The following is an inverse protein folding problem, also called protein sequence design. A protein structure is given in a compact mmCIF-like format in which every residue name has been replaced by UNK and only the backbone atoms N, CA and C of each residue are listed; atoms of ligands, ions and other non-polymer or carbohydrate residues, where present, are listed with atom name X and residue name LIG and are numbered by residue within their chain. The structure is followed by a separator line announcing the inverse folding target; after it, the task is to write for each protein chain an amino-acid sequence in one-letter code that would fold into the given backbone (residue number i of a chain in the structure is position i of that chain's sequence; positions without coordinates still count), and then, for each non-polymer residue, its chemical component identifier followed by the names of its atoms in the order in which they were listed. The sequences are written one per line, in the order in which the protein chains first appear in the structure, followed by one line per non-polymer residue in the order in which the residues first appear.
data_IF_735106676881
#
_entry.id   IF_735106676881
#
_cell.length_a   1.000
_cell.length_b   1.000
_cell.length_c   1.000
_cell.angle_alpha   90.00
_cell.angle_beta   90.00
_cell.angle_gamma   90.00
#
_symmetry.space_group_name_H-M   'P 1'
#
loop_
_entity.id
_entity.type
_entity.pdbx_description
1 polymer ?
#
# COMPACT_ATOMS: atom_id res chain seq x y z
N UNK A 1 -81.76 9.44 -17.69
CA UNK A 1 -80.24 10.90 -18.35
C UNK A 1 -79.34 11.01 -17.54
N UNK A 2 -78.01 11.35 -17.73
CA UNK A 2 -77.15 11.61 -16.84
C UNK A 2 -76.40 10.70 -16.49
N UNK A 3 -75.33 9.81 -16.42
CA UNK A 3 -74.00 9.49 -16.01
C UNK A 3 -73.17 9.69 -17.03
N UNK A 4 -72.07 10.91 -16.25
CA UNK A 4 -70.90 11.05 -16.36
C UNK A 4 -70.18 12.09 -15.76
N UNK A 5 -69.42 11.42 -14.83
CA UNK A 5 -68.16 11.93 -14.29
C UNK A 5 -67.80 11.46 -13.31
N UNK A 6 -66.92 10.16 -13.15
CA UNK A 6 -66.16 10.30 -12.23
C UNK A 6 -64.89 8.91 -13.20
N UNK A 7 -63.86 10.10 -13.65
CA UNK A 7 -62.74 9.59 -14.31
C UNK A 7 -61.74 10.56 -14.70
N UNK A 8 -61.22 11.48 -13.49
CA UNK A 8 -60.08 12.23 -13.69
C UNK A 8 -58.99 12.94 -12.71
N UNK A 9 -59.85 11.49 -11.65
CA UNK A 9 -59.33 11.94 -10.44
C UNK A 9 -57.93 10.81 -9.99
N UNK A 10 -57.56 10.20 -10.67
CA UNK A 10 -56.86 8.90 -10.15
C UNK A 10 -55.06 9.27 -10.66
N UNK A 11 -54.65 9.74 -12.18
CA UNK A 11 -53.66 9.88 -13.01
C UNK A 11 -53.04 10.89 -11.91
N UNK A 12 -53.07 11.73 -10.88
CA UNK A 12 -52.38 12.71 -10.59
C UNK A 12 -51.44 12.99 -9.26
N UNK A 13 -51.08 10.75 -8.79
CA UNK A 13 -50.56 10.51 -7.58
C UNK A 13 -49.88 9.44 -8.18
N UNK A 14 -49.61 9.46 -8.86
CA UNK A 14 -48.43 8.31 -9.75
C UNK A 14 -46.75 9.36 -10.09
N UNK A 15 -46.75 10.41 -10.04
CA UNK A 15 -46.12 11.36 -10.69
C UNK A 15 -44.67 11.84 -9.95
N UNK A 16 -45.12 11.99 -8.37
CA UNK A 16 -43.81 12.36 -7.58
C UNK A 16 -43.17 11.09 -6.16
N UNK A 17 -42.88 9.81 -7.11
CA UNK A 17 -42.41 8.71 -6.82
C UNK A 17 -40.89 9.11 -7.90
N UNK A 18 -40.17 10.18 -7.35
CA UNK A 18 -38.86 10.62 -7.64
C UNK A 18 -37.96 9.45 -6.41
N UNK A 19 -37.00 8.87 -7.31
CA UNK A 19 -36.13 7.86 -6.62
C UNK A 19 -36.14 8.62 -5.28
N UNK A 20 -36.05 7.54 -4.53
CA UNK A 20 -36.20 8.00 -3.11
C UNK A 20 -34.55 7.75 -3.10
N UNK A 21 -33.77 8.78 -2.99
CA UNK A 21 -32.27 8.69 -2.40
C UNK A 21 -32.30 7.90 -1.36
N UNK A 22 -31.95 6.78 -1.25
CA UNK A 22 -31.58 6.06 0.22
C UNK A 22 -30.75 6.68 1.14
N UNK A 23 -31.51 6.64 2.57
CA UNK A 23 -31.07 7.65 3.24
C UNK A 23 -30.01 6.74 4.02
N UNK A 24 -28.92 8.04 4.12
CA UNK A 24 -27.45 7.96 4.34
C UNK A 24 -27.66 7.69 5.75
N UNK A 25 -27.02 6.19 6.13
CA UNK A 25 -26.91 5.80 7.60
C UNK A 25 -26.08 6.76 8.45
N UNK A 26 -25.72 6.48 9.24
CA UNK A 26 -24.45 7.60 10.34
C UNK A 26 -23.69 6.01 10.33
N UNK A 27 -22.49 5.92 10.34
CA UNK A 27 -21.85 5.25 10.34
C UNK A 27 -19.79 5.19 11.02
N UNK A 28 -19.46 4.62 11.95
CA UNK A 28 -17.94 5.09 12.20
C UNK A 28 -16.99 4.09 11.79
N UNK A 29 -16.18 4.13 10.84
CA UNK A 29 -15.08 3.57 10.42
C UNK A 29 -13.89 3.85 11.68
N UNK A 30 -13.45 2.70 11.79
CA UNK A 30 -11.88 2.83 12.44
C UNK A 30 -11.18 2.55 11.64
N UNK A 31 -10.18 3.15 11.50
CA UNK A 31 -9.21 3.11 10.43
C UNK A 31 -7.58 3.00 11.06
N UNK A 32 -7.06 1.93 11.29
CA UNK A 32 -5.57 1.26 11.68
C UNK A 32 -4.49 1.33 10.91
N UNK A 33 -3.43 2.07 10.99
CA UNK A 33 -2.04 1.64 10.57
C UNK A 33 -0.51 1.91 11.28
N UNK A 34 -0.34 1.11 10.81
CA UNK A 34 1.27 1.06 11.66
C UNK A 34 2.29 2.14 11.76
N UNK A 35 2.11 3.27 11.06
CA UNK A 35 2.70 4.23 10.30
C UNK A 35 2.46 5.83 11.52
N UNK A 36 3.39 6.67 11.91
CA UNK A 36 3.13 7.79 12.44
C UNK A 36 1.93 8.92 11.95
N UNK A 37 1.41 9.68 13.05
CA UNK A 37 0.47 11.01 12.68
C UNK A 37 1.41 11.64 11.44
N UNK A 38 2.74 12.05 11.76
CA UNK A 38 3.76 12.57 10.50
C UNK A 38 4.18 11.84 9.33
N UNK A 39 3.27 10.53 9.13
CA UNK A 39 3.76 10.04 7.68
C UNK A 39 2.70 10.35 6.85
N UNK A 40 3.62 10.51 5.63
CA UNK A 40 1.90 11.26 4.22
C UNK A 40 1.09 10.20 4.35
N UNK A 41 0.88 8.93 4.39
CA UNK A 41 -0.28 8.06 4.52
C UNK A 41 -1.47 8.33 5.41
N UNK A 42 -0.70 8.72 6.81
CA UNK A 42 -1.74 9.34 7.74
C UNK A 42 -2.05 10.48 7.40
N UNK A 43 -1.70 11.55 6.87
CA UNK A 43 -2.48 12.72 6.05
C UNK A 43 -3.27 11.74 5.00
N UNK A 44 -2.81 11.42 3.99
CA UNK A 44 -3.92 10.90 3.23
C UNK A 44 -5.48 10.40 3.49
N UNK A 45 -4.88 9.46 4.95
CA UNK A 45 -6.30 9.12 5.22
C UNK A 45 -7.05 9.91 6.08
N UNK A 46 -6.52 10.82 6.79
CA UNK A 46 -7.68 12.46 7.30
C UNK A 46 -7.83 13.18 6.15
N UNK A 47 -7.36 12.80 4.94
CA UNK A 47 -8.07 13.92 3.97
C UNK A 47 -9.20 12.67 2.96
N UNK A 48 -8.81 11.25 3.14
CA UNK A 48 -10.23 10.30 3.14
C UNK A 48 -11.26 10.48 3.71
N UNK A 49 -10.78 10.76 5.53
CA UNK A 49 -12.22 11.06 6.33
C UNK A 49 -12.80 12.23 5.85
N UNK A 50 -12.18 13.22 5.59
CA UNK A 50 -12.85 14.58 5.74
C UNK A 50 -13.28 14.51 4.25
N UNK A 51 -13.05 14.11 3.02
CA UNK A 51 -13.44 13.40 1.92
C UNK A 51 -14.89 12.71 2.14
N UNK A 52 -14.55 11.53 3.20
CA UNK A 52 -15.93 10.61 3.05
C UNK A 52 -16.99 11.64 4.04
N UNK A 53 -16.40 12.37 4.72
CA UNK A 53 -17.76 12.88 5.79
C UNK A 53 -18.09 14.18 5.05
N UNK A 54 -17.70 15.06 4.05
CA UNK A 54 -18.14 15.81 3.24
C UNK A 54 -19.26 15.56 2.13
N UNK A 55 -18.56 14.26 1.44
CA UNK A 55 -19.66 13.62 0.49
C UNK A 55 -21.21 13.20 1.27
N UNK A 56 -20.91 12.24 2.43
CA UNK A 56 -22.06 12.03 3.47
C UNK A 56 -22.95 13.15 4.23
N UNK A 57 -22.44 14.14 4.03
CA UNK A 57 -23.08 15.02 5.14
C UNK A 57 -22.68 14.89 6.52
N UNK A 58 -21.89 14.16 6.50
CA UNK A 58 -21.29 14.19 7.98
C UNK A 58 -21.73 12.76 8.73
N UNK A 59 -22.20 11.63 7.97
CA UNK A 59 -22.47 10.71 8.43
C UNK A 59 -22.15 9.48 8.03
N UNK A 60 -20.87 9.66 7.75
CA UNK A 60 -19.85 8.47 7.20
C UNK A 60 -18.54 9.64 7.85
N UNK A 61 -18.01 8.68 9.17
CA UNK A 61 -16.84 9.20 9.51
C UNK A 61 -16.00 8.39 9.72
N UNK A 62 -14.74 8.71 9.20
CA UNK A 62 -13.70 7.50 9.39
C UNK A 62 -12.82 8.15 10.98
N UNK A 63 -12.21 7.29 12.11
CA UNK A 63 -11.34 7.74 12.96
C UNK A 63 -9.98 7.33 12.43
N UNK A 64 -9.14 7.90 12.32
CA UNK A 64 -7.84 6.94 11.95
C UNK A 64 -7.31 7.13 13.65
N UNK A 65 -6.39 5.82 13.33
CA UNK A 65 -5.45 4.93 14.48
C UNK A 65 -4.27 4.94 14.51
N UNK A 66 -3.12 5.61 14.70
CA UNK A 66 -1.81 5.55 14.23
C UNK A 66 -1.42 5.01 15.05
N UNK A 67 0.28 4.94 14.64
CA UNK A 67 1.25 4.28 15.14
C UNK A 67 1.16 2.43 15.76
N UNK A 68 0.19 1.87 15.01
CA UNK A 68 0.18 0.51 15.62
C UNK A 68 -0.84 0.20 16.44
N UNK A 69 -1.02 1.34 17.22
CA UNK A 69 -2.05 1.64 18.51
C UNK A 69 -3.93 0.60 18.62
N UNK A 70 -3.80 0.38 17.08
CA UNK A 70 -4.97 -0.88 16.55
C UNK A 70 -4.33 -2.60 16.48
N UNK A 71 -3.01 -2.45 16.73
CA UNK A 71 -2.06 -3.86 16.07
C UNK A 71 -0.93 -3.26 14.57
N UNK A 72 -0.47 -4.32 14.23
CA UNK A 72 0.13 -4.50 12.99
C UNK A 72 -0.65 -4.98 11.93
N UNK A 73 0.00 -4.73 10.80
CA UNK A 73 -0.37 -4.40 9.25
C UNK A 73 -1.16 -6.48 9.37
N UNK A 74 -0.29 -7.11 10.01
CA UNK A 74 -1.38 -9.20 10.00
C UNK A 74 -2.63 -8.83 10.78
N UNK A 75 -2.10 -8.26 12.33
CA UNK A 75 -3.08 -8.45 12.88
C UNK A 75 -4.59 -7.43 13.12
N UNK A 76 -4.08 -6.20 12.05
CA UNK A 76 -5.46 -5.40 11.59
C UNK A 76 -6.00 -6.03 10.53
N UNK A 77 -4.98 -6.58 9.43
CA UNK A 77 -5.77 -7.50 8.04
C UNK A 77 -6.63 -8.84 9.07
N UNK A 78 -6.23 -9.27 9.75
CA UNK A 78 -7.04 -9.92 10.59
C UNK A 78 -8.34 -9.71 10.92
N UNK A 79 -8.50 -8.55 11.45
CA UNK A 79 -9.31 -8.34 12.35
C UNK A 79 -10.53 -7.21 11.41
N UNK A 80 -10.18 -7.51 10.53
CA UNK A 80 -11.43 -6.69 9.33
C UNK A 80 -11.70 -8.21 8.51
N UNK A 81 -11.09 -9.11 8.49
CA UNK A 81 -11.80 -10.04 8.08
C UNK A 81 -12.45 -10.72 9.01
N UNK A 82 -12.55 -10.95 10.25
CA UNK A 82 -13.27 -10.78 11.89
C UNK A 82 -14.41 -9.82 11.49
N UNK A 83 -14.36 -8.93 10.86
CA UNK A 83 -15.56 -7.77 11.22
C UNK A 83 -15.46 -7.16 12.72
N UNK A 84 -14.19 -7.30 13.05
CA UNK A 84 -13.98 -6.46 14.54
C UNK A 84 -12.95 -4.42 13.94
N UNK A 85 -12.26 -4.92 13.16
CA UNK A 85 -12.18 -3.31 12.21
C UNK A 85 -12.97 -3.06 11.22
N UNK A 86 -12.47 -2.12 11.12
CA UNK A 86 -13.61 -1.27 9.93
C UNK A 86 -12.34 -1.29 8.49
N UNK A 87 -11.56 -0.92 8.57
CA UNK A 87 -10.07 -0.21 7.88
C UNK A 87 -9.07 -0.47 8.17
N UNK A 88 -8.12 -0.72 6.93
CA UNK A 88 -6.72 -0.86 7.52
C UNK A 88 -6.07 -0.55 5.85
N UNK A 89 -4.52 -0.44 6.64
CA UNK A 89 -3.60 0.07 4.90
C UNK A 89 -2.30 -0.89 5.17
N UNK A 90 -2.46 -2.01 4.52
CA UNK A 90 -1.41 -2.98 5.07
C UNK A 90 -0.72 -2.52 3.71
N UNK A 91 1.25 -3.29 4.05
CA UNK A 91 2.26 -3.48 2.71
C UNK A 91 1.42 -4.82 2.02
N UNK A 92 1.05 -4.82 0.81
CA UNK A 92 0.99 -5.80 -0.31
C UNK A 92 1.17 -6.99 0.28
N UNK A 93 2.54 -7.03 0.24
CA UNK A 93 3.51 -8.30 0.60
C UNK A 93 3.53 -9.29 1.80
N UNK A 94 2.18 -8.21 2.80
CA UNK A 94 1.70 -8.99 4.09
C UNK A 94 0.18 -9.81 3.43
N UNK A 95 -0.17 -9.86 2.29
CA UNK A 95 -1.43 -10.45 1.89
C UNK A 95 -1.32 -11.50 1.14
N UNK A 96 -0.03 -11.86 1.00
CA UNK A 96 0.53 -12.59 -0.17
C UNK A 96 0.13 -14.32 0.96
N UNK A 97 0.07 -14.05 1.92
CA UNK A 97 -0.40 -15.53 2.96
C UNK A 97 -1.56 -15.48 2.61
N UNK A 98 -2.76 -14.72 2.55
CA UNK A 98 -4.20 -14.68 1.67
C UNK A 98 -4.73 -15.51 0.46
N UNK A 99 -3.76 -14.41 0.06
CA UNK A 99 -4.13 -14.19 -1.44
C UNK A 99 -2.23 -14.35 -2.17
N UNK A 100 -2.04 -15.44 -2.65
CA UNK A 100 0.05 -15.19 -3.39
C UNK A 100 -0.25 -14.57 -4.57
N UNK A 101 -1.36 -14.03 -5.42
CA UNK A 101 -0.74 -13.11 -6.35
C UNK A 101 -0.56 -11.65 -6.27
N UNK A 102 -0.65 -11.46 -5.11
CA UNK A 102 -0.37 -10.02 -4.53
C UNK A 102 1.15 -10.12 -4.46
N UNK A 103 1.91 -11.10 -4.06
CA UNK A 103 3.39 -10.80 -4.14
C UNK A 103 4.43 -10.70 -5.51
N UNK A 104 3.32 -10.72 -6.50
CA UNK A 104 3.97 -10.13 -8.04
C UNK A 104 3.92 -9.20 -8.10
N UNK A 105 3.73 -7.86 -7.32
CA UNK A 105 4.03 -6.66 -6.77
C UNK A 105 5.02 -6.11 -6.25
N UNK A 106 5.80 -7.20 -5.57
CA UNK A 106 7.39 -6.88 -4.29
C UNK A 106 8.43 -7.53 -5.20
N UNK A 107 7.71 -8.59 -6.44
CA UNK A 107 9.13 -9.13 -6.54
C UNK A 107 10.23 -8.10 -7.04
N UNK A 108 11.55 -8.22 -7.20
CA UNK A 108 12.76 -7.75 -6.81
C UNK A 108 12.91 -6.67 -8.20
N UNK A 109 13.23 -5.11 -8.43
CA UNK A 109 13.45 -4.76 -9.67
C UNK A 109 12.62 -5.03 -10.76
N UNK A 110 11.25 -5.34 -10.17
CA UNK A 110 10.11 -5.08 -11.34
C UNK A 110 9.88 -4.06 -11.79
N UNK A 111 9.53 -3.12 -10.82
CA UNK A 111 9.01 -1.71 -11.87
C UNK A 111 10.61 -0.52 -11.71
N UNK A 112 10.65 -0.11 -12.74
CA UNK A 112 11.68 1.55 -13.20
C UNK A 112 11.44 2.43 -12.43
N UNK A 113 10.75 2.86 -12.27
CA UNK A 113 9.81 3.85 -11.32
C UNK A 113 8.23 4.44 -11.21
N UNK A 114 7.37 5.28 -10.39
CA UNK A 114 5.94 5.36 -10.09
C UNK A 114 5.32 5.33 -11.13
N UNK A 115 5.20 5.64 -12.70
CA UNK A 115 4.62 5.84 -13.42
C UNK A 115 4.11 4.26 -14.58
N UNK A 116 5.43 3.47 -14.24
CA UNK A 116 4.86 2.19 -14.27
C UNK A 116 3.84 1.39 -13.55
N UNK A 117 4.46 1.83 -12.04
CA UNK A 117 3.32 1.21 -10.75
C UNK A 117 2.27 1.49 -11.04
N UNK A 118 2.25 3.16 -11.16
CA UNK A 118 0.60 3.69 -11.27
C UNK A 118 -0.40 3.28 -12.36
N UNK A 119 0.45 2.66 -13.41
CA UNK A 119 0.14 2.13 -14.67
C UNK A 119 -0.69 0.70 -14.75
N UNK A 120 0.50 0.13 -14.02
CA UNK A 120 0.03 -1.46 -13.47
C UNK A 120 -1.15 -1.77 -12.89
N UNK A 121 -1.01 -0.29 -11.28
CA UNK A 121 -1.90 -0.64 -10.14
C UNK A 121 -3.27 0.07 -10.45
N UNK A 122 -3.67 1.14 -11.18
CA UNK A 122 -4.79 1.66 -11.70
C UNK A 122 -5.45 1.01 -12.74
N UNK A 123 -4.33 0.36 -13.74
CA UNK A 123 -4.96 -0.49 -14.73
C UNK A 123 -5.74 -2.07 -14.43
N UNK A 124 -5.94 -3.01 -15.21
CA UNK A 124 -7.42 -3.68 -15.58
C UNK A 124 -6.26 -4.78 -14.87
N UNK A 125 -5.12 -4.69 -14.27
CA UNK A 125 -4.13 -6.10 -13.35
C UNK A 125 -4.01 -5.47 -12.16
N UNK A 126 -3.77 -4.44 -11.85
CA UNK A 126 -4.19 -4.00 -10.32
C UNK A 126 -5.87 -4.26 -9.97
N UNK A 127 -6.85 -3.63 -10.40
CA UNK A 127 -8.38 -4.22 -10.39
C UNK A 127 -8.45 -5.72 -10.62
N UNK A 128 -8.10 -6.54 -11.32
CA UNK A 128 -8.00 -7.97 -11.17
C UNK A 128 -7.55 -8.54 -9.44
N UNK A 129 -6.53 -8.07 -9.14
CA UNK A 129 -5.88 -8.44 -7.90
C UNK A 129 -6.86 -7.91 -6.96
N UNK A 130 -7.08 -6.64 -6.99
CA UNK A 130 -8.31 -6.53 -5.47
C UNK A 130 -9.32 -7.17 -6.31
N UNK A 131 -9.97 -7.47 -7.09
CA UNK A 131 -11.44 -8.12 -6.74
C UNK A 131 -10.94 -9.69 -6.45
N UNK A 132 -9.69 -10.41 -5.75
CA UNK A 132 -9.26 -11.64 -5.25
C UNK A 132 -9.81 -11.39 -4.13
N UNK A 133 -9.78 -10.03 -3.43
CA UNK A 133 -10.01 -9.99 -1.85
C UNK A 133 -11.58 -10.18 -1.32
N UNK A 134 -12.46 -9.97 -1.70
CA UNK A 134 -13.89 -10.43 -1.48
C UNK A 134 -14.16 -12.06 -0.68
N UNK A 135 -13.34 -12.70 -1.27
CA UNK A 135 -13.37 -14.02 -1.41
C UNK A 135 -12.52 -14.48 0.48
N UNK A 136 -11.87 -13.62 0.52
CA UNK A 136 -10.78 -13.50 2.17
C UNK A 136 -11.93 -12.33 3.42
N UNK A 137 -12.57 -12.30 2.55
CA UNK A 137 -13.33 -11.16 3.33
C UNK A 137 -13.15 -10.04 3.82
N UNK A 138 -12.63 -9.28 3.05
CA UNK A 138 -11.75 -7.87 2.81
C UNK A 138 -12.17 -7.13 1.15
N UNK A 139 -12.30 -5.83 1.24
CA UNK A 139 -12.33 -5.18 -0.15
C UNK A 139 -11.60 -4.28 -0.19
N UNK A 140 -11.07 -3.88 -0.98
CA UNK A 140 -9.71 -3.53 -1.90
C UNK A 140 -10.35 -1.91 -2.45
N UNK A 141 -10.20 -1.29 -1.90
CA UNK A 141 -10.68 0.44 -2.37
C UNK A 141 -9.31 1.04 -3.17
N UNK A 142 -8.32 0.60 -3.23
CA UNK A 142 -7.12 1.18 -4.18
C UNK A 142 -6.14 0.60 -3.54
N UNK A 143 -4.83 0.95 -4.47
CA UNK A 143 -3.26 1.20 -4.22
C UNK A 143 -2.73 2.21 -4.11
N UNK A 144 -2.23 2.21 -3.02
CA UNK A 144 -1.49 3.35 -2.32
C UNK A 144 -0.06 3.31 -2.27
N UNK A 145 1.42 4.49 -2.53
CA UNK A 145 2.60 4.21 -3.04
C UNK A 145 3.16 4.48 -1.37
N UNK A 146 4.36 3.60 -1.56
CA UNK A 146 4.51 2.85 -0.14
C UNK A 146 6.30 3.79 -0.69
N UNK A 147 6.57 3.18 -1.84
CA UNK A 147 7.45 3.60 -2.96
C UNK A 147 8.88 2.78 -2.83
N UNK A 148 10.14 3.58 -4.12
CA UNK A 148 11.08 2.38 -3.67
C UNK A 148 11.85 2.34 -2.64
N UNK A 149 11.96 0.77 -2.36
CA UNK A 149 12.77 0.66 -1.08
C UNK A 149 14.37 0.78 -1.02
N UNK A 150 15.01 1.13 -0.15
CA UNK A 150 16.37 1.47 -0.17
C UNK A 150 16.91 0.97 1.53
N UNK A 151 18.16 0.31 1.55
CA UNK A 151 18.58 -0.30 3.23
C UNK A 151 19.33 0.65 3.49
N UNK A 152 18.67 0.69 5.13
CA UNK A 152 19.70 1.00 5.99
C UNK A 152 20.26 0.44 6.82
N UNK A 153 21.18 0.88 7.69
CA UNK A 153 22.40 0.02 8.83
C UNK A 153 23.15 1.17 9.40
N UNK A 154 23.01 0.80 10.88
CA UNK A 154 23.78 1.05 11.53
C UNK A 154 25.23 0.93 11.82
N UNK A 155 25.75 -0.19 10.90
CA UNK A 155 27.04 -0.82 11.21
C UNK A 155 28.36 -0.39 10.11
N UNK A 156 28.02 -0.21 8.83
CA UNK A 156 29.11 0.39 8.06
C UNK A 156 28.34 0.77 6.54
N UNK A 157 29.02 1.36 5.66
CA UNK A 157 28.53 2.03 4.75
C UNK A 157 29.01 0.64 3.65
N UNK A 158 27.43 0.64 2.61
CA UNK A 158 27.34 -0.61 1.98
C UNK A 158 27.47 0.18 0.46
N UNK A 159 28.65 -0.26 -0.21
CA UNK A 159 29.47 0.59 -1.74
C UNK A 159 29.05 -0.64 -2.46
N UNK A 160 28.99 -1.90 -2.24
CA UNK A 160 28.87 -2.92 -2.87
C UNK A 160 27.99 -3.86 -2.75
N UNK A 161 27.21 -4.44 -3.62
CA UNK A 161 26.08 -5.88 -2.86
C UNK A 161 26.75 -6.72 -2.08
N UNK A 162 27.78 -7.27 -2.26
CA UNK A 162 28.50 -7.98 -1.11
C UNK A 162 28.75 -7.41 0.52
N UNK A 163 28.43 -5.71 0.71
CA UNK A 163 28.91 -5.26 2.17
C UNK A 163 27.35 -5.71 3.17
N UNK A 164 26.32 -6.56 1.95
CA UNK A 164 24.83 -6.29 2.49
C UNK A 164 25.38 -7.88 3.46
N UNK A 165 26.00 -8.18 3.22
CA UNK A 165 26.83 -10.04 3.82
C UNK A 165 26.61 -9.66 5.67
N UNK A 166 26.39 -10.70 6.16
CA UNK A 166 26.59 -10.71 7.47
C UNK A 166 25.55 -9.97 8.61
N UNK A 167 24.75 -9.02 7.65
CA UNK A 167 24.09 -7.96 8.36
C UNK A 167 22.96 -8.34 8.93
N UNK A 168 22.39 -8.39 10.01
CA UNK A 168 21.08 -8.12 10.99
C UNK A 168 19.71 -7.33 10.06
N UNK A 169 19.20 -7.50 9.05
CA UNK A 169 18.28 -6.66 8.37
C UNK A 169 16.95 -7.16 9.10
N UNK A 170 16.30 -6.63 9.47
CA UNK A 170 14.79 -6.91 9.78
C UNK A 170 14.09 -6.34 8.17
N UNK A 171 13.18 -7.36 7.46
CA UNK A 171 12.26 -7.45 6.54
C UNK A 171 10.90 -7.78 7.03
N UNK A 172 10.28 -6.79 5.87
CA UNK A 172 8.54 -7.21 5.93
C UNK A 172 8.50 -8.75 6.30
N UNK A 173 6.86 -9.36 7.05
CA UNK A 173 6.75 -10.60 7.26
C UNK A 173 6.40 -11.27 5.97
N UNK A 174 7.02 -11.10 4.95
CA UNK A 174 7.04 -11.96 3.68
C UNK A 174 7.98 -12.89 3.23
N UNK A 175 7.95 -14.18 2.89
CA UNK A 175 8.99 -15.41 2.35
C UNK A 175 9.83 -14.54 1.45
N UNK A 176 9.11 -13.83 0.28
CA UNK A 176 9.91 -13.10 -0.42
C UNK A 176 11.11 -12.19 0.12
N UNK A 177 11.04 -11.11 1.15
CA UNK A 177 11.58 -10.27 1.74
C UNK A 177 12.76 -11.23 2.11
N UNK A 178 12.18 -12.38 3.49
CA UNK A 178 13.18 -13.06 3.75
C UNK A 178 14.14 -13.85 2.64
N UNK A 179 13.87 -14.39 1.80
CA UNK A 179 14.87 -14.85 0.67
C UNK A 179 15.21 -13.93 -0.26
N UNK A 180 15.23 -12.30 -0.17
CA UNK A 180 16.05 -11.80 -1.54
C UNK A 180 16.97 -11.17 -0.38
N UNK A 181 16.39 -11.36 1.21
CA UNK A 181 17.47 -10.38 2.02
C UNK A 181 19.10 -11.83 1.97
N UNK A 182 18.66 -12.76 2.27
CA UNK A 182 19.24 -13.83 2.69
C UNK A 182 20.08 -14.29 1.22
N UNK A 183 19.38 -14.19 0.04
CA UNK A 183 20.46 -14.35 -1.18
C UNK A 183 21.56 -13.09 -1.38
N UNK A 184 21.47 -11.79 -1.30
CA UNK A 184 22.27 -10.79 -0.85
C UNK A 184 23.26 -11.44 0.15
N UNK A 185 23.00 -12.32 1.10
CA UNK A 185 24.13 -12.89 1.80
C UNK A 185 23.90 -11.66 3.60
N UNK A 186 22.72 -11.48 3.51
CA UNK A 186 22.81 -10.47 4.64
C UNK A 186 21.73 -11.97 5.71
N UNK A 187 21.59 -11.54 7.55
CA UNK A 187 20.58 -11.99 7.77
C UNK A 187 19.67 -11.70 8.11
N UNK A 188 18.65 -12.00 7.31
CA UNK A 188 17.24 -11.14 7.03
C UNK A 188 16.50 -11.85 8.35
N UNK A 189 15.73 -10.97 9.00
CA UNK A 189 14.29 -11.47 10.24
C UNK A 189 13.27 -10.62 10.25
N UNK A 190 12.14 -11.59 10.15
CA UNK A 190 10.85 -10.81 8.76
C UNK A 190 10.44 -10.35 10.86
N UNK A 191 9.85 -9.08 10.84
CA UNK A 191 9.21 -8.27 12.38
C UNK A 191 8.39 -7.55 11.77
N UNK A 192 7.11 -6.90 12.50
CA UNK A 192 6.30 -5.91 12.23
C UNK A 192 6.70 -4.68 12.06
N UNK A 193 6.29 -3.88 11.65
CA UNK A 193 7.08 -2.46 11.87
C UNK A 193 6.76 -1.97 13.19
N UNK A 194 5.78 -2.13 13.56
CA UNK A 194 5.47 -1.80 14.90
C UNK A 194 6.48 -1.86 16.31
N UNK A 195 7.47 -3.20 15.64
CA UNK A 195 8.50 -3.34 16.70
C UNK A 195 9.59 -2.90 16.21
N UNK A 196 10.05 -2.38 15.10
CA UNK A 196 11.11 -2.28 14.32
C UNK A 196 11.82 -0.90 14.63
N UNK A 197 11.53 0.62 15.49
CA UNK A 197 12.44 1.24 15.83
C UNK A 197 13.23 0.83 17.29
N UNK A 198 12.57 -0.40 18.04
CA UNK A 198 13.04 -0.57 19.25
C UNK A 198 14.14 -1.65 18.78
N UNK A 199 13.58 -2.42 18.13
CA UNK A 199 14.74 -3.60 17.84
C UNK A 199 16.40 -2.84 16.80
N UNK A 200 16.06 -2.00 16.39
CA UNK A 200 17.02 -1.01 16.00
C UNK A 200 18.03 -0.37 17.18
N UNK A 201 16.95 0.31 17.76
CA UNK A 201 17.61 1.11 19.12
C UNK A 201 18.44 0.49 19.69
N UNK A 202 17.81 -1.24 20.29
CA UNK A 202 18.70 -2.03 21.51
C UNK A 202 19.74 -2.60 20.51
N UNK A 203 19.74 -2.73 19.22
CA UNK A 203 20.57 -3.53 18.37
C UNK A 203 20.32 -4.59 18.21
N UNK A 204 19.31 -5.10 18.05
CA UNK A 204 18.43 -6.27 17.81
C UNK A 204 18.73 -6.88 16.62
N UNK A 205 18.68 -5.63 16.08
CA UNK A 205 19.26 -5.54 14.21
C UNK A 205 19.74 -5.14 13.72
N UNK A 206 20.69 -4.61 12.86
CA UNK A 206 21.84 -3.73 12.15
C UNK A 206 20.76 -2.79 11.50
N UNK A 207 19.67 -3.28 10.78
CA UNK A 207 19.19 -2.14 9.95
C UNK A 207 18.00 -2.41 9.36
N UNK A 208 17.94 -2.20 8.15
CA UNK A 208 16.11 -2.05 7.78
C UNK A 208 16.24 -2.08 6.28
N UNK A 209 15.35 -1.73 5.22
CA UNK A 209 14.95 -1.69 4.57
C UNK A 209 13.18 -0.69 4.39
N UNK A 210 13.95 0.27 3.57
CA UNK A 210 12.02 1.45 3.40
C UNK A 210 11.97 2.08 2.49
N UNK A 211 11.33 2.86 1.73
CA UNK A 211 11.87 4.16 1.07
C UNK A 211 12.29 5.44 2.39
N UNK A 212 12.74 6.13 1.55
CA UNK A 212 13.43 7.25 2.40
C UNK A 212 12.43 8.37 3.28
N UNK A 213 11.04 8.22 2.71
CA UNK A 213 9.70 8.84 3.31
C UNK A 213 9.57 8.35 4.46
N UNK A 214 9.44 6.82 4.34
CA UNK A 214 9.14 6.41 5.74
C UNK A 214 10.28 6.30 6.41
N UNK A 215 11.63 6.25 6.25
CA UNK A 215 12.57 6.14 6.60
C UNK A 215 12.84 7.62 7.90
N UNK A 216 12.77 8.71 7.13
CA UNK A 216 12.42 10.12 7.50
C UNK A 216 11.51 10.38 8.91
N UNK A 217 9.94 10.01 8.22
CA UNK A 217 8.88 9.93 9.19
C UNK A 217 8.92 9.06 10.26
N UNK A 218 9.51 8.32 10.49
CA UNK A 218 9.76 6.78 11.65
C UNK A 218 10.93 7.17 12.01
N UNK A 219 11.92 8.30 11.99
CA UNK A 219 12.87 9.06 12.53
C UNK A 219 13.58 7.92 12.76
N UNK A 220 14.48 6.75 11.62
CA UNK A 220 15.26 5.65 12.01
C UNK A 220 16.29 6.39 11.52
N UNK A 221 16.54 7.55 11.55
CA UNK A 221 17.72 8.18 11.38
C UNK A 221 18.49 8.39 12.78
N UNK A 222 17.60 8.25 13.65
CA UNK A 222 18.07 8.68 14.76
C UNK A 222 19.16 6.79 15.55
N UNK A 223 18.79 6.11 15.18
CA UNK A 223 19.00 4.94 15.65
C UNK A 223 20.03 4.10 13.79
N UNK A 224 20.19 4.82 12.81
CA UNK A 224 20.32 4.06 11.65
C UNK A 224 21.41 5.78 10.90
N UNK A 225 22.57 4.99 10.95
CA UNK A 225 23.72 5.65 10.03
C UNK A 225 23.71 5.78 8.36
N UNK A 226 23.52 4.77 8.08
CA UNK A 226 24.09 4.95 6.69
C UNK A 226 22.48 3.80 6.09
N UNK A 227 22.66 4.93 5.10
CA UNK A 227 21.32 4.37 3.66
C UNK A 227 22.24 3.85 2.47
N UNK A 228 22.02 3.17 1.76
CA UNK A 228 22.39 2.67 0.86
C UNK A 228 20.89 2.76 -0.26
N UNK A 229 21.09 3.36 -1.78
CA UNK A 229 19.98 3.62 -2.33
C UNK A 229 20.10 2.26 -3.45
N UNK A 230 19.69 1.60 -3.08
CA UNK A 230 19.53 -0.01 -3.88
C UNK A 230 18.66 0.27 -4.60
N UNK A 231 17.50 0.34 -4.64
CA UNK A 231 16.07 0.71 -5.06
C UNK A 231 15.18 -1.17 -5.51
N UNK A 232 15.86 -2.09 -4.55
CA UNK A 232 15.50 -3.01 -4.60
C UNK A 232 14.17 -3.22 -5.01
N UNK A 233 13.55 -3.02 -4.43
CA UNK A 233 11.77 -3.20 -4.76
C UNK A 233 11.06 -1.83 -4.79
N UNK A 234 9.60 -2.19 -5.51
CA UNK A 234 9.11 -1.13 -5.05
C UNK A 234 7.87 -2.03 -4.32
N UNK A 235 7.13 -0.87 -3.24
CA UNK A 235 6.25 -1.59 -2.47
C UNK A 235 5.36 -0.38 -2.74
N UNK A 236 3.67 -1.25 -2.70
CA UNK A 236 2.70 -0.83 -2.68
C UNK A 236 1.68 -1.18 -1.29
N UNK A 237 1.13 0.17 -0.54
CA UNK A 237 -0.10 -0.66 0.12
C UNK A 237 -0.99 -0.41 -0.32
N UNK A 238 -2.20 -1.39 0.22
CA UNK A 238 -3.86 -1.69 0.02
C UNK A 238 -4.48 -0.71 0.72
N UNK A 239 -5.72 0.00 0.36
CA UNK A 239 -6.19 1.01 1.20
C UNK A 239 -7.69 -0.71 1.39
N UNK A 240 -7.98 -1.19 2.33
CA UNK A 240 -8.98 -2.28 2.94
C UNK A 240 -9.90 -2.02 3.55
N UNK A 241 -11.45 -2.59 3.44
CA UNK A 241 -12.08 -2.55 4.13
C UNK A 241 -12.99 -3.81 4.41
N UNK A 242 -13.24 -4.05 5.75
CA UNK A 242 -13.71 -5.21 5.83
C UNK A 242 -15.11 -5.78 4.82
N UNK A 243 -15.18 -6.60 4.47
CA UNK A 243 -16.24 -7.29 3.86
C UNK A 243 -17.44 -7.12 4.41
N UNK A 244 -17.96 -7.55 5.71
CA UNK A 244 -18.84 -7.49 7.07
C UNK A 244 -19.62 -6.21 6.92
N UNK A 245 -18.45 -4.64 6.94
CA UNK A 245 -18.40 -3.27 7.36
C UNK A 245 -19.44 -3.09 5.32
N UNK A 246 -18.70 -3.33 4.51
CA UNK A 246 -18.76 -3.28 3.03
C UNK A 246 -20.60 -3.61 2.44
N UNK A 247 -20.56 -4.75 3.23
CA UNK A 247 -21.88 -5.08 2.87
C UNK A 247 -23.24 -5.06 3.92
N UNK A 248 -22.92 -4.06 5.10
CA UNK A 248 -24.16 -3.30 5.87
C UNK A 248 -24.27 -2.32 5.29
N UNK A 249 -23.49 -1.53 4.05
CA UNK A 249 -23.54 -0.15 3.22
C UNK A 249 -24.48 -0.29 1.94
N UNK A 250 -25.23 0.70 2.02
CA UNK A 250 -26.19 0.93 0.87
C UNK A 250 -25.16 1.27 -0.71
N UNK A 251 -25.85 0.93 -1.56
CA UNK A 251 -24.83 0.99 -2.97
C UNK A 251 -24.60 2.31 -3.11
N UNK A 252 -25.37 3.69 -2.45
CA UNK A 252 -24.99 5.11 -2.34
C UNK A 252 -23.96 5.56 -1.49
N UNK A 253 -24.21 4.49 -0.49
CA UNK A 253 -23.01 4.59 0.32
C UNK A 253 -21.31 3.45 0.43
N UNK A 254 -21.72 2.71 -0.03
CA UNK A 254 -20.31 2.47 -1.15
C UNK A 254 -20.03 2.74 -2.36
N UNK A 255 -20.68 3.63 -2.86
CA UNK A 255 -20.12 4.37 -3.95
C UNK A 255 -19.55 6.05 -3.42
N UNK A 256 -19.86 6.69 -2.04
CA UNK A 256 -19.13 7.57 -1.07
C UNK A 256 -17.60 6.87 -0.77
N UNK A 257 -17.96 5.65 -0.57
CA UNK A 257 -16.32 4.81 0.14
C UNK A 257 -15.76 4.96 -0.86
N UNK A 258 -16.22 4.67 -2.02
CA UNK A 258 -15.42 4.47 -3.62
C UNK A 258 -14.98 5.93 -4.30
N UNK A 259 -15.57 7.06 -4.06
CA UNK A 259 -15.22 8.33 -4.25
C UNK A 259 -14.15 8.53 -3.19
N UNK A 260 -14.47 8.51 -2.38
CA UNK A 260 -13.70 9.26 -1.48
C UNK A 260 -12.05 8.26 -1.26
N UNK A 261 -12.24 7.31 -1.54
CA UNK A 261 -10.80 6.20 -1.74
C UNK A 261 -10.44 6.18 -2.89
N UNK A 262 -11.04 6.93 -4.07
CA UNK A 262 -10.28 7.05 -5.27
C UNK A 262 -9.54 8.75 -5.46
N UNK A 263 -10.25 9.78 -4.40
CA UNK A 263 -9.51 10.98 -4.25
C UNK A 263 -8.30 10.73 -3.46
N UNK A 264 -8.72 10.14 -2.58
CA UNK A 264 -7.60 9.96 -1.17
C UNK A 264 -5.95 9.48 -2.12
N UNK A 265 -6.54 8.36 -2.78
CA UNK A 265 -5.48 7.98 -3.36
C UNK A 265 -4.28 8.57 -4.35
N UNK A 266 -5.38 9.44 -5.34
CA UNK A 266 -4.34 10.69 -6.15
C UNK A 266 -3.83 11.40 -5.04
N UNK A 267 -4.86 11.73 -3.88
CA UNK A 267 -4.07 12.62 -3.00
C UNK A 267 -2.42 12.50 -1.95
N UNK A 268 -2.55 10.79 -2.11
CA UNK A 268 -1.67 10.37 -1.24
C UNK A 268 -0.23 9.79 -2.08
N UNK A 269 -0.51 9.67 -3.36
CA UNK A 269 0.72 9.65 -4.19
C UNK A 269 1.33 11.11 -4.32
N UNK A 270 0.89 11.96 -4.55
CA UNK A 270 0.83 13.42 -4.74
C UNK A 270 1.87 13.60 -3.29
N UNK A 271 1.51 13.13 -2.23
CA UNK A 271 1.55 14.16 -1.13
C UNK A 271 3.26 13.25 -0.70
N UNK A 272 2.96 11.81 -0.55
CA UNK A 272 4.56 10.85 -0.27
C UNK A 272 5.83 11.25 -1.47
N UNK A 273 5.31 11.58 -2.74
CA UNK A 273 6.61 11.94 -4.12
C UNK A 273 6.97 12.94 -3.76
N UNK A 274 5.94 13.85 -3.44
CA UNK A 274 6.61 15.27 -2.45
C UNK A 274 7.02 15.48 -1.41
N UNK A 275 7.00 14.31 -0.30
CA UNK A 275 7.42 14.65 0.15
C UNK A 275 9.23 13.29 0.47
N UNK A 276 8.90 12.12 -0.59
CA UNK A 276 9.95 11.62 -0.71
C UNK A 276 11.40 12.56 -1.99
N UNK A 277 10.79 13.67 -2.52
CA UNK A 277 11.62 14.43 -3.36
C UNK A 277 12.45 15.05 -2.22
N UNK A 278 12.33 15.35 -0.91
CA UNK A 278 12.83 16.05 -0.18
C UNK A 278 13.62 15.34 1.11
N UNK A 279 13.19 14.13 1.53
CA UNK A 279 13.21 12.88 2.40
C UNK A 279 14.88 12.88 2.45
N UNK A 280 16.08 12.63 1.23
CA UNK A 280 16.86 12.21 1.31
C UNK A 280 17.86 13.30 1.56
N UNK A 281 17.38 14.81 1.70
CA UNK A 281 18.02 15.83 1.45
C UNK A 281 17.94 15.93 3.17
N UNK A 282 17.10 15.56 4.00
CA UNK A 282 16.65 16.15 5.14
C UNK A 282 17.32 15.00 5.87
N UNK A 283 17.33 13.97 5.76
CA UNK A 283 18.04 12.84 6.41
C UNK A 283 19.24 12.81 6.01
N UNK A 284 20.25 13.39 5.24
CA UNK A 284 21.43 13.89 5.34
C UNK A 284 21.50 14.65 6.14
N UNK A 285 20.68 15.71 6.43
CA UNK A 285 21.07 17.06 7.09
C UNK A 285 20.58 16.38 8.48
N UNK A 286 19.80 15.48 8.76
CA UNK A 286 19.98 14.44 10.27
C UNK A 286 21.25 13.85 10.24
N UNK A 287 22.03 13.42 9.38
CA UNK A 287 23.84 12.88 9.65
C UNK A 287 23.53 11.96 8.83
N UNK A 288 22.11 11.18 8.10
CA UNK A 288 22.68 9.79 7.65
C UNK A 288 23.92 10.22 6.46
N UNK A 289 24.71 8.89 6.73
CA UNK A 289 25.64 8.55 5.13
C UNK A 289 24.71 8.06 3.84
N UNK A 290 24.69 9.09 3.22
CA UNK A 290 23.82 7.95 1.51
C UNK A 290 24.80 8.10 0.64
N UNK A 291 25.05 6.86 -0.19
CA UNK A 291 25.66 5.97 -0.87
C UNK A 291 24.69 5.63 -1.96
N UNK A 292 25.36 5.57 -2.78
CA UNK A 292 24.51 4.90 -4.41
C UNK A 292 25.29 3.75 -4.81
N UNK A 293 24.35 2.68 -5.20
CA UNK A 293 25.55 1.78 -5.89
C UNK A 293 25.93 1.47 -6.91
N UNK A 294 27.07 2.03 -7.43
CA UNK A 294 27.58 1.90 -8.97
C UNK A 294 26.66 0.71 -9.64
N UNK A 295 26.67 1.06 -10.88
CA UNK A 295 26.03 0.38 -12.06
C UNK A 295 26.65 -1.16 -12.11
N UNK A 296 27.39 -1.17 -12.00
CA UNK A 296 28.12 -2.99 -11.98
C UNK A 296 27.55 -3.58 -10.90
N UNK A 297 27.71 -2.83 -9.56
CA UNK A 297 26.84 -3.30 -8.34
C UNK A 297 25.87 -3.67 -8.32
N UNK A 298 24.88 -2.80 -8.73
CA UNK A 298 23.15 -3.15 -9.20
C UNK A 298 23.00 -4.49 -10.15
N UNK A 299 24.04 -4.41 -11.12
CA UNK A 299 24.02 -5.68 -11.96
C UNK A 299 24.33 -7.00 -11.27
N UNK A 300 24.94 -6.97 -10.31
CA UNK A 300 25.87 -7.56 -9.16
C UNK A 300 24.38 -8.26 -8.49
N UNK A 301 23.54 -7.09 -7.92
CA UNK A 301 22.46 -7.62 -7.35
C UNK A 301 21.24 -8.31 -7.78
N UNK A 302 21.10 -7.89 -9.39
CA UNK A 302 20.25 -8.25 -10.31
C UNK A 302 20.87 -9.74 -10.18
N UNK A 303 21.51 -10.02 -10.47
CA UNK A 303 22.15 -11.64 -11.12
C UNK A 303 22.09 -12.21 -10.09
N UNK A 304 22.43 -11.77 -8.66
CA UNK A 304 22.18 -12.88 -7.14
C UNK A 304 20.49 -13.21 -6.87
N UNK A 305 19.61 -11.99 -7.16
CA UNK A 305 18.15 -12.12 -7.14
C UNK A 305 17.41 -13.28 -8.20
N UNK A 306 18.26 -13.61 -9.46
CA UNK A 306 17.31 -14.81 -10.24
C UNK A 306 17.19 -15.58 -9.82
N UNK A 307 17.49 -16.44 -9.08
CA UNK A 307 17.04 -17.35 -8.55
C UNK A 307 16.24 -17.19 -7.08
N UNK A 308 15.73 -16.16 -6.79
CA UNK A 308 14.58 -15.59 -6.20
C UNK A 308 13.45 -15.57 -6.96
N UNK A 309 13.53 -14.69 -8.02
CA UNK A 309 12.95 -14.17 -8.98
C UNK A 309 12.30 -15.47 -9.66
N UNK A 310 12.80 -16.40 -9.86
CA UNK A 310 12.47 -17.54 -10.84
C UNK A 310 11.73 -18.44 -9.94
N UNK A 311 12.10 -18.37 -8.36
CA UNK A 311 11.29 -19.35 -7.34
C UNK A 311 9.62 -18.33 -7.30
N UNK A 312 9.42 -17.23 -7.04
CA UNK A 312 8.62 -16.39 -6.14
C UNK A 312 7.54 -16.24 -7.57
N UNK A 313 8.32 -16.05 -8.99
CA UNK A 313 6.98 -15.77 -9.78
C UNK A 313 6.43 -17.45 -10.33
N UNK A 314 7.21 -18.50 -9.83
CA UNK A 314 5.91 -19.47 -10.10
C UNK A 314 5.61 -19.37 -8.85
N UNK A 315 6.05 -19.32 -7.55
CA UNK A 315 4.88 -19.69 -6.23
C UNK A 315 3.99 -19.10 -6.41
N UNK A 316 3.68 -17.51 -6.78
CA UNK A 316 2.86 -16.46 -6.54
C UNK A 316 1.82 -16.43 -7.84
N UNK A 317 2.43 -17.72 -9.01
CA UNK A 317 1.90 -18.13 -10.02
C UNK A 317 2.24 -17.57 -11.38
N UNK A 318 2.68 -18.65 -12.23
CA UNK A 318 3.35 -18.02 -13.63
C UNK A 318 2.23 -17.14 -14.50
N UNK A 319 1.01 -17.55 -14.30
CA UNK A 319 0.11 -16.80 -15.68
C UNK A 319 -0.11 -15.27 -14.75
N UNK A 320 -0.18 -15.11 -13.28
CA UNK A 320 0.05 -13.75 -12.98
C UNK A 320 1.11 -13.10 -13.09
N UNK A 321 1.95 -13.47 -13.15
CA UNK A 321 3.62 -13.00 -13.17
C UNK A 321 3.85 -12.90 -14.43
N UNK A 322 3.12 -13.68 -16.06
CA UNK A 322 3.04 -12.93 -17.22
C UNK A 322 2.10 -11.95 -17.72
N UNK A 323 1.10 -11.70 -17.06
CA UNK A 323 0.47 -10.67 -17.28
C UNK A 323 0.97 -9.65 -16.35
N UNK A 324 1.19 -9.61 -15.55
CA UNK A 324 2.11 -8.47 -15.00
C UNK A 324 2.83 -7.79 -15.85
N UNK A 325 4.05 -8.77 -16.27
CA UNK A 325 5.22 -8.94 -17.93
C UNK A 325 4.35 -8.05 -18.96
N UNK A 326 2.94 -8.75 -19.41
CA UNK A 326 2.69 -7.77 -20.44
C UNK A 326 2.00 -6.91 -20.06
N UNK A 327 1.38 -6.46 -18.94
CA UNK A 327 0.89 -4.91 -18.76
C UNK A 327 2.23 -3.68 -18.78
N UNK A 328 3.31 -4.21 -17.92
CA UNK A 328 4.34 -3.81 -17.83
C UNK A 328 4.92 -3.49 -19.42
N UNK A 329 4.17 -4.20 -20.09
CA UNK A 329 5.20 -3.45 -21.60
C UNK A 329 4.60 -2.85 -22.62
N UNK A 330 3.12 -2.87 -21.86
CA UNK A 330 2.13 -2.19 -22.46
C UNK A 330 2.36 -0.52 -21.89
N UNK A 331 2.57 -0.20 -20.41
CA UNK A 331 2.78 0.80 -19.70
C UNK A 331 4.35 1.56 -20.84
N UNK A 332 5.24 0.64 -20.75
CA UNK A 332 6.61 0.98 -21.51
C UNK A 332 6.39 1.09 -22.84
N UNK A 333 5.62 0.72 -23.53
CA UNK A 333 5.63 1.48 -25.09
C UNK A 333 4.48 2.26 -25.10
N UNK A 334 3.49 2.77 -24.38
CA UNK A 334 2.60 3.98 -24.18
C UNK A 334 3.61 4.85 -23.87
N UNK A 335 4.34 4.76 -22.55
CA UNK A 335 5.16 5.66 -22.31
C UNK A 335 6.42 6.44 -23.79
N UNK A 336 6.58 5.61 -24.69
CA UNK A 336 7.64 5.45 -25.88
C UNK A 336 6.74 6.60 -26.81
N UNK A 337 6.00 6.66 -27.44
CA UNK A 337 4.81 7.11 -28.17
C UNK A 337 4.37 8.54 -27.71
N UNK A 338 5.02 8.79 -26.68
CA UNK A 338 4.25 10.02 -26.27
C UNK A 338 5.73 11.41 -25.95
N UNK A 339 6.59 11.24 -26.37
CA UNK A 339 7.72 11.77 -26.39
C UNK A 339 8.07 12.49 -28.66
#
# INVERSE_FOLDING_TARGET
MKIRSLGLTAALLAALAGPASAQIKEHVFKVGIGLSEDHPQAQALKYFADQLAAKSGGKLVARVYTSGSLGNDVSMTSALRGGTLEMTIPDSSTLVSLIKPFGVLNLPLTFNNEQEADGVLDGPFGQKLLAKLPEKGLIGLGFWENGFRHVTNSRRPVQRADDLSGLKLRVIQSPLFLDTFNALGANATPMPFTELYSAMEQAAVDGQENPPATILASKFYEVQKHLVLSRHMYSAWVLLMSKKTWDGLSPEEQKIVQDAAREATLYERKTIRAFSDTALADLKKAGMQITELPPAEQAKMRSKLQPVLAKFSKEFGEDTTAELNAELAKVRGGTTAKK
#
